data_IF_330548088519
#
_entry.id   IF_330548088519
#
_cell.length_a   1.000
_cell.length_b   1.000
_cell.length_c   1.000
_cell.angle_alpha   90.00
_cell.angle_beta   90.00
_cell.angle_gamma   90.00
#
_symmetry.space_group_name_H-M   'P 1'
#
loop_
_entity.id
_entity.type
_entity.pdbx_description
1 polymer ?
#
# COMPACT_ATOMS: atom_id res chain seq x y z
N UNK A 1 26.85 -50.12 72.40
CA UNK A 1 27.38 -49.78 71.13
C UNK A 1 26.54 -49.28 69.76
N UNK A 2 26.78 -47.42 69.76
CA UNK A 2 25.87 -46.75 69.41
C UNK A 2 26.46 -46.31 68.01
N UNK A 3 25.40 -46.62 67.11
CA UNK A 3 26.04 -46.41 65.54
C UNK A 3 25.59 -44.97 65.26
N UNK A 4 26.30 -43.69 65.02
CA UNK A 4 25.51 -42.73 64.43
C UNK A 4 25.50 -42.72 63.20
N UNK A 5 24.43 -42.24 62.76
CA UNK A 5 23.43 -42.25 61.37
C UNK A 5 24.21 -40.93 61.38
N UNK A 6 25.55 -40.61 60.34
CA UNK A 6 25.12 -38.88 59.73
C UNK A 6 24.39 -39.08 58.29
N UNK A 7 23.53 -38.01 58.34
CA UNK A 7 22.23 -37.50 57.51
C UNK A 7 23.54 -36.14 56.98
N UNK A 8 23.31 -37.18 55.13
CA UNK A 8 24.22 -36.14 53.96
C UNK A 8 23.40 -35.36 53.55
N UNK A 9 23.18 -34.42 54.21
CA UNK A 9 22.00 -33.04 52.97
C UNK A 9 22.98 -32.79 51.84
N UNK A 10 22.74 -33.02 50.69
CA UNK A 10 23.23 -32.74 49.11
C UNK A 10 21.93 -31.16 49.07
N UNK A 11 22.10 -30.34 48.89
CA UNK A 11 21.94 -28.98 48.64
C UNK A 11 22.16 -29.28 47.48
N UNK A 12 21.06 -29.34 46.46
CA UNK A 12 21.27 -29.27 44.79
C UNK A 12 20.80 -27.78 44.92
N UNK A 13 21.95 -26.97 44.34
CA UNK A 13 21.59 -25.48 43.99
C UNK A 13 20.84 -25.66 42.32
N UNK A 14 19.37 -25.57 42.45
CA UNK A 14 18.76 -25.60 40.98
C UNK A 14 19.32 -23.94 40.47
N UNK A 15 20.89 -24.24 39.98
CA UNK A 15 20.81 -22.32 39.16
C UNK A 15 19.88 -22.55 37.95
N UNK A 16 18.15 -21.69 38.19
CA UNK A 16 17.45 -21.23 37.27
C UNK A 16 18.27 -20.32 36.41
N UNK A 17 19.05 -20.84 35.05
CA UNK A 17 19.50 -19.95 34.06
C UNK A 17 17.85 -18.93 33.59
N UNK A 18 17.66 -17.77 34.24
CA UNK A 18 16.84 -16.90 33.01
C UNK A 18 17.72 -16.80 31.97
N UNK A 19 17.66 -17.34 31.63
CA UNK A 19 17.65 -17.13 29.90
C UNK A 19 17.10 -16.07 29.25
N UNK A 20 17.20 -14.87 29.40
CA UNK A 20 17.01 -13.51 29.13
C UNK A 20 16.43 -13.78 27.43
N UNK A 21 15.26 -14.29 27.31
CA UNK A 21 14.54 -14.31 25.99
C UNK A 21 15.30 -13.03 25.14
N UNK A 22 15.95 -12.60 24.39
CA UNK A 22 16.34 -11.16 23.64
C UNK A 22 15.00 -11.04 23.28
N UNK A 23 14.14 -10.57 23.81
CA UNK A 23 12.80 -9.86 22.23
C UNK A 23 13.15 -9.86 20.96
N UNK A 24 12.92 -10.83 20.50
CA UNK A 24 13.16 -10.38 18.88
C UNK A 24 12.55 -9.03 18.21
N UNK A 25 13.56 -8.66 17.86
CA UNK A 25 13.13 -6.73 17.27
C UNK A 25 12.61 -6.97 15.85
N UNK A 26 12.25 -5.69 15.31
CA UNK A 26 11.47 -5.65 14.35
C UNK A 26 13.00 -5.70 13.37
N UNK A 27 12.76 -5.73 11.93
CA UNK A 27 13.63 -5.81 11.06
C UNK A 27 12.48 -5.31 9.78
N UNK A 28 13.45 -4.44 9.27
CA UNK A 28 13.67 -3.89 7.63
C UNK A 28 13.71 -4.73 6.78
N UNK A 29 12.67 -5.08 5.69
CA UNK A 29 11.63 -4.36 5.28
C UNK A 29 9.95 -4.08 6.47
N UNK A 30 9.48 -3.78 7.22
CA UNK A 30 8.19 -3.98 7.69
C UNK A 30 7.17 -4.82 7.44
N UNK A 31 7.22 -4.69 6.15
CA UNK A 31 6.06 -5.41 5.59
C UNK A 31 7.14 -6.03 4.20
N UNK A 32 6.53 -6.94 3.74
CA UNK A 32 7.34 -7.43 2.98
C UNK A 32 5.99 -7.86 1.26
N UNK A 33 5.20 -6.56 1.28
CA UNK A 33 3.97 -6.79 0.23
C UNK A 33 3.93 -5.29 -0.36
N UNK A 34 3.39 -5.31 -1.45
CA UNK A 34 3.17 -4.04 -2.10
C UNK A 34 2.30 -3.35 -1.52
N UNK A 35 2.47 -1.97 -0.46
CA UNK A 35 1.92 -0.86 0.22
C UNK A 35 3.06 0.45 -0.43
N UNK A 36 3.11 0.49 -1.65
CA UNK A 36 3.11 1.98 -2.13
C UNK A 36 2.24 3.25 -1.83
N UNK A 37 3.61 4.47 -1.89
CA UNK A 37 2.88 5.45 -1.71
C UNK A 37 2.53 5.66 -0.13
N UNK A 38 2.92 5.15 0.59
CA UNK A 38 1.92 5.11 2.39
C UNK A 38 1.96 6.66 2.74
N UNK A 39 0.55 6.92 3.66
CA UNK A 39 0.32 7.90 4.29
C UNK A 39 0.14 7.43 5.36
N UNK A 40 0.60 7.68 6.64
CA UNK A 40 0.34 7.17 8.27
C UNK A 40 0.02 9.07 8.96
N UNK A 41 -1.29 8.71 9.73
CA UNK A 41 -1.26 9.31 10.80
C UNK A 41 -1.49 8.48 12.58
N UNK A 42 -1.28 9.09 13.97
CA UNK A 42 -1.28 8.19 14.51
C UNK A 42 -2.88 9.08 15.24
N UNK A 43 -3.39 8.56 16.16
CA UNK A 43 -4.44 8.85 16.85
C UNK A 43 -4.92 8.43 18.43
N UNK A 44 -4.05 8.72 19.41
CA UNK A 44 -3.65 8.15 20.36
C UNK A 44 -2.71 6.91 20.23
N UNK A 45 -2.72 5.81 20.92
CA UNK A 45 -1.83 5.13 20.21
C UNK A 45 -2.15 4.23 19.42
N UNK A 46 -2.50 4.43 18.22
CA UNK A 46 -3.44 3.63 17.08
C UNK A 46 -2.52 4.30 16.14
N UNK A 47 -2.31 3.96 15.12
CA UNK A 47 -1.78 4.06 13.86
C UNK A 47 -2.46 3.37 12.49
N UNK A 48 -2.78 4.99 11.83
CA UNK A 48 -3.59 4.34 10.68
C UNK A 48 -3.06 5.00 9.19
N UNK A 49 -2.44 3.89 8.37
CA UNK A 49 -2.19 3.89 6.99
C UNK A 49 -3.20 4.03 5.64
N UNK A 50 -2.42 4.55 5.03
CA UNK A 50 -3.51 4.71 3.60
C UNK A 50 -2.48 4.49 2.42
N UNK A 51 -2.82 3.94 1.11
CA UNK A 51 -1.82 3.92 0.65
C UNK A 51 -2.33 3.97 -1.15
N UNK A 52 -1.72 3.46 -2.00
CA UNK A 52 -2.23 3.48 -3.17
C UNK A 52 -2.57 1.78 -3.78
N UNK A 53 -3.69 1.86 -4.65
CA UNK A 53 -4.25 0.56 -5.40
C UNK A 53 -4.56 0.46 -6.76
N UNK A 54 -4.17 2.24 -7.47
CA UNK A 54 -4.01 1.94 -8.86
C UNK A 54 -5.54 1.68 -9.37
N UNK A 55 -5.89 1.04 -10.51
CA UNK A 55 -6.80 0.43 -11.00
C UNK A 55 -7.88 -0.68 -10.09
N UNK A 56 -7.27 -1.15 -9.19
CA UNK A 56 -7.42 -2.28 -8.04
C UNK A 56 -8.76 -1.88 -7.36
N UNK A 57 -9.79 -3.09 -7.48
CA UNK A 57 -11.06 -2.14 -6.75
C UNK A 57 -11.82 -3.22 -5.32
N UNK A 58 -11.96 -3.24 -4.25
CA UNK A 58 -11.84 -1.83 -3.72
C UNK A 58 -10.59 -0.92 -3.84
N UNK A 59 -10.47 0.60 -3.52
CA UNK A 59 -9.29 0.93 -3.35
C UNK A 59 -9.10 2.06 -1.82
N UNK A 60 -7.73 2.54 -2.31
CA UNK A 60 -7.19 3.19 -1.02
C UNK A 60 -7.18 1.93 0.26
N UNK A 61 -6.63 1.22 0.55
CA UNK A 61 -6.50 0.48 1.84
C UNK A 61 -6.54 0.97 2.82
N UNK A 62 -7.01 0.97 3.81
CA UNK A 62 -6.75 1.44 5.34
C UNK A 62 -6.22 0.31 6.34
N UNK A 63 -4.98 0.26 6.55
CA UNK A 63 -4.24 -0.14 8.00
C UNK A 63 -4.12 0.38 8.69
N UNK A 64 -4.11 -0.59 10.52
CA UNK A 64 -4.40 -0.56 11.55
C UNK A 64 -3.15 -1.15 12.09
N UNK A 65 -2.50 0.03 13.20
CA UNK A 65 -1.39 -0.75 13.82
C UNK A 65 -1.33 -0.29 15.29
N UNK A 66 -0.88 -0.44 15.97
CA UNK A 66 -0.26 -0.25 17.66
C UNK A 66 0.94 0.20 17.85
N UNK A 67 1.87 -0.30 17.16
CA UNK A 67 3.49 -0.81 17.52
C UNK A 67 4.56 -0.50 15.84
N UNK A 68 3.37 -0.10 14.72
CA UNK A 68 3.91 0.21 13.36
C UNK A 68 4.51 -0.58 12.63
N UNK A 69 4.63 -1.87 13.08
CA UNK A 69 5.43 -3.30 12.64
C UNK A 69 4.33 -3.58 11.86
N UNK A 70 3.14 -4.50 12.88
CA UNK A 70 2.22 -5.17 12.93
C UNK A 70 0.83 -4.54 12.40
N UNK A 71 0.84 -4.40 10.89
CA UNK A 71 -0.56 -3.88 10.17
C UNK A 71 -1.40 -5.24 10.27
N UNK A 72 -2.47 -3.90 9.99
CA UNK A 72 -3.91 -5.17 9.75
C UNK A 72 -4.62 -4.45 8.63
N UNK A 73 -5.41 -4.98 7.08
CA UNK A 73 -6.12 -4.39 6.53
C UNK A 73 -7.39 -4.06 7.17
N UNK A 74 -8.41 -3.01 7.75
CA UNK A 74 -9.41 -2.58 8.33
C UNK A 74 -10.41 -2.18 7.52
N UNK A 75 -9.82 -1.66 5.90
CA UNK A 75 -11.35 -1.11 5.72
C UNK A 75 -10.12 -0.58 3.81
N UNK A 76 -11.34 0.06 3.22
CA UNK A 76 -11.07 1.20 2.07
C UNK A 76 -11.79 1.95 1.53
N UNK A 77 -11.60 3.26 1.18
CA UNK A 77 -11.91 4.27 1.54
C UNK A 77 -13.35 4.09 0.30
N UNK A 78 -13.18 2.82 -0.65
CA UNK A 78 -14.34 3.37 -1.90
C UNK A 78 -14.23 1.51 -1.94
N UNK A 79 -15.81 1.15 -2.50
CA UNK A 79 -15.19 -0.17 -3.57
C UNK A 79 -15.21 -0.28 -4.81
N UNK A 80 -15.45 0.89 -5.33
CA UNK A 80 -14.98 1.48 -6.60
C UNK A 80 -15.30 3.04 -6.99
N UNK A 81 -13.69 2.97 -7.71
CA UNK A 81 -12.92 4.70 -7.70
C UNK A 81 -14.17 5.61 -8.55
N UNK A 82 -14.34 5.17 -9.54
CA UNK A 82 -15.51 6.01 -10.47
C UNK A 82 -16.33 4.51 -11.71
N UNK A 83 -17.10 5.19 -12.54
CA UNK A 83 -17.66 4.60 -13.42
C UNK A 83 -17.31 5.35 -14.96
N UNK A 84 -16.22 4.58 -15.38
CA UNK A 84 -15.72 4.90 -16.49
C UNK A 84 -15.11 3.46 -17.40
N UNK A 85 -15.51 4.21 -18.66
CA UNK A 85 -14.79 2.59 -19.80
C UNK A 85 -13.80 1.79 -18.84
N UNK A 86 -12.50 2.49 -18.74
CA UNK A 86 -11.31 2.14 -18.22
C UNK A 86 -11.00 1.70 -17.32
N UNK A 87 -11.76 1.73 -16.40
CA UNK A 87 -12.09 1.50 -15.11
C UNK A 87 -13.30 -0.06 -14.84
N UNK A 88 -13.77 0.08 -16.10
CA UNK A 88 -14.78 -1.41 -16.56
C UNK A 88 -14.19 -2.32 -16.92
N UNK A 89 -13.44 -1.62 -17.94
CA UNK A 89 -12.60 -2.59 -19.39
C UNK A 89 -13.99 -2.80 -20.24
N UNK A 90 -14.84 -1.53 -20.43
CA UNK A 90 -15.02 -1.61 -21.66
C UNK A 90 -14.84 -0.90 -22.62
N UNK A 91 -15.43 -1.01 -24.29
CA UNK A 91 -14.78 -0.60 -25.38
C UNK A 91 -13.84 -0.47 -25.52
N UNK A 92 -12.88 -1.84 -25.14
CA UNK A 92 -11.93 -1.76 -25.64
C UNK A 92 -10.71 -0.83 -24.52
N UNK A 93 -11.14 -0.01 -23.76
CA UNK A 93 -10.28 0.77 -22.10
C UNK A 93 -9.76 -0.26 -21.66
N UNK A 94 -8.95 0.56 -21.05
CA UNK A 94 -7.90 -0.19 -19.86
C UNK A 94 -7.58 0.69 -18.94
N UNK A 95 -7.91 0.59 -17.45
CA UNK A 95 -7.02 1.26 -16.81
C UNK A 95 -6.14 0.75 -16.17
N UNK A 96 -5.06 0.13 -16.32
CA UNK A 96 -3.68 -0.77 -15.78
C UNK A 96 -2.88 0.15 -15.74
N UNK A 97 -2.76 -0.14 -14.05
CA UNK A 97 -1.41 0.90 -13.75
C UNK A 97 -2.01 2.34 -13.88
N UNK A 98 -3.41 2.99 -14.01
CA UNK A 98 -4.16 3.86 -13.76
C UNK A 98 -5.11 3.52 -12.23
N UNK A 99 -5.79 4.56 -12.27
CA UNK A 99 -6.88 4.35 -11.07
C UNK A 99 -6.29 5.43 -10.00
N UNK A 100 -6.62 4.92 -8.53
CA UNK A 100 -5.98 5.86 -7.16
C UNK A 100 -4.53 5.94 -7.28
N UNK A 101 -4.00 6.92 -7.30
CA UNK A 101 -2.24 6.58 -6.99
C UNK A 101 -2.19 7.60 -5.38
N UNK A 102 -1.22 8.12 -5.26
CA UNK A 102 -0.51 8.67 -3.88
C UNK A 102 -1.88 8.95 -3.17
N UNK A 103 -1.97 8.49 -2.45
CA UNK A 103 -2.81 8.79 -0.92
C UNK A 103 -2.49 9.82 0.19
N UNK A 104 -3.01 10.79 0.50
CA UNK A 104 -2.67 11.48 2.06
C UNK A 104 -4.01 11.35 3.06
N UNK A 105 -3.50 10.65 4.25
CA UNK A 105 -4.62 10.67 5.39
C UNK A 105 -4.63 11.98 6.62
N UNK A 106 -5.44 11.85 6.90
CA UNK A 106 -5.08 12.96 7.97
C UNK A 106 -6.53 12.54 9.00
N UNK A 107 -6.09 13.12 10.12
CA UNK A 107 -7.11 13.21 11.59
C UNK A 107 -7.06 14.86 12.00
N UNK A 108 -8.45 14.86 11.87
CA UNK A 108 -8.77 16.57 12.45
C UNK A 108 -10.01 16.52 12.62
N UNK A 109 -10.58 17.58 13.87
CA UNK A 109 -11.79 17.61 14.80
C UNK A 109 -12.86 16.16 14.55
N UNK A 110 -11.99 15.21 15.02
CA UNK A 110 -12.55 13.75 15.04
C UNK A 110 -13.20 13.04 13.60
N UNK A 111 -12.41 13.36 12.45
CA UNK A 111 -12.79 13.38 11.30
C UNK A 111 -11.54 12.96 10.46
N UNK A 112 -11.64 11.68 10.01
CA UNK A 112 -10.35 11.16 9.10
C UNK A 112 -10.83 11.84 7.45
N UNK A 113 -9.29 12.10 7.12
CA UNK A 113 -9.81 12.66 5.72
C UNK A 113 -8.37 11.80 4.80
N UNK A 114 -9.20 11.09 3.86
CA UNK A 114 -7.97 10.66 2.82
C UNK A 114 -8.20 11.33 1.77
N UNK A 115 -6.98 11.60 0.75
CA UNK A 115 -7.31 12.58 -0.54
C UNK A 115 -6.49 11.29 -0.94
N UNK A 116 -6.70 11.19 -2.62
CA UNK A 116 -6.01 10.57 -3.93
C UNK A 116 -6.41 11.39 -5.39
N UNK A 117 -6.11 11.04 -6.20
CA UNK A 117 -6.00 11.34 -7.22
C UNK A 117 -5.78 10.26 -7.85
N UNK A 118 -6.51 10.83 -9.54
CA UNK A 118 -6.64 9.44 -10.68
C UNK A 118 -6.32 10.46 -11.94
N UNK A 119 -5.58 9.90 -12.60
CA UNK A 119 -5.24 10.44 -13.97
C UNK A 119 -6.21 9.92 -14.90
N UNK A 120 -6.26 8.92 -14.69
CA UNK A 120 -8.02 7.92 -15.58
C UNK A 120 -9.06 8.83 -15.40
N UNK A 121 -9.41 9.45 -14.49
CA UNK A 121 -10.76 9.99 -14.57
C UNK A 121 -10.58 11.47 -14.60
N UNK A 122 -9.05 12.50 -14.43
CA UNK A 122 -8.71 13.48 -14.27
C UNK A 122 -9.43 14.10 -13.20
N UNK A 123 -9.31 13.52 -11.60
CA UNK A 123 -10.50 13.91 -11.08
C UNK A 123 -9.17 13.48 -9.23
N UNK A 124 -9.68 15.00 -8.68
CA UNK A 124 -9.32 14.80 -7.37
C UNK A 124 -10.03 14.53 -6.33
N UNK A 125 -10.07 13.35 -5.49
CA UNK A 125 -10.87 12.65 -4.44
C UNK A 125 -10.76 12.99 -2.98
N UNK A 126 -11.54 13.69 -2.06
CA UNK A 126 -11.21 13.60 -0.71
C UNK A 126 -12.41 12.68 -0.40
N UNK A 127 -12.07 11.46 0.49
CA UNK A 127 -12.96 10.79 1.31
C UNK A 127 -12.82 11.20 2.72
N UNK A 128 -13.90 11.51 4.00
CA UNK A 128 -13.80 11.80 5.03
C UNK A 128 -14.76 10.51 5.49
N UNK A 129 -14.61 10.80 6.81
CA UNK A 129 -15.07 9.28 7.81
C UNK A 129 -15.00 9.72 9.74
N UNK A 130 -16.06 9.43 10.42
CA UNK A 130 -15.76 9.83 11.69
C UNK A 130 -15.00 7.97 12.16
N UNK A 131 -15.64 6.69 11.41
CA UNK A 131 -15.07 5.59 12.00
C UNK A 131 -14.21 4.80 10.66
N UNK A 132 -12.95 5.47 10.48
CA UNK A 132 -12.35 4.69 9.61
C UNK A 132 -12.50 3.70 9.63
N UNK A 133 -12.49 2.57 10.28
CA UNK A 133 -12.76 1.50 10.87
C UNK A 133 -13.93 0.38 9.60
N UNK A 134 -14.88 1.32 9.60
CA UNK A 134 -16.51 0.52 9.22
C UNK A 134 -17.27 2.19 8.33
N UNK A 135 -16.43 3.13 7.98
CA UNK A 135 -17.35 3.81 7.71
C UNK A 135 -18.69 4.62 8.22
N UNK A 136 -19.52 4.96 7.59
CA UNK A 136 -19.50 5.34 5.65
C UNK A 136 -18.47 6.60 5.87
N UNK A 137 -17.94 6.41 4.46
CA UNK A 137 -17.37 7.12 3.70
C UNK A 137 -18.13 8.23 2.84
N UNK A 138 -18.05 9.43 3.19
CA UNK A 138 -18.31 10.51 2.49
C UNK A 138 -17.13 10.90 1.69
N UNK A 139 -17.86 11.43 0.07
CA UNK A 139 -16.77 11.73 -1.13
C UNK A 139 -16.98 13.15 -1.40
N UNK A 140 -15.94 13.86 -1.92
CA UNK A 140 -16.26 15.00 -2.58
C UNK A 140 -14.85 14.49 -3.77
N UNK A 141 -15.37 15.18 -4.65
CA UNK A 141 -14.35 15.32 -6.20
C UNK A 141 -14.71 16.87 -6.53
N UNK A 142 -13.35 16.71 -7.22
CA UNK A 142 -13.65 18.52 -8.50
C UNK A 142 -11.92 17.20 -8.92
N UNK A 143 -12.00 18.80 -10.05
CA UNK A 143 -11.36 18.50 -11.45
C UNK A 143 -10.36 20.03 -10.94
N UNK A 144 -9.14 19.38 -11.62
CA UNK A 144 -8.34 18.84 -12.36
C UNK A 144 -7.73 17.53 -11.45
N UNK A 145 -6.97 16.50 -12.00
CA UNK A 145 -6.15 15.53 -10.91
C UNK A 145 -4.83 16.38 -10.39
N UNK A 146 -4.95 16.52 -9.14
CA UNK A 146 -3.60 16.82 -8.72
C UNK A 146 -2.36 16.05 -8.52
N UNK A 147 -1.09 16.02 -9.22
CA UNK A 147 -0.90 14.93 -9.01
C UNK A 147 0.02 14.77 -7.57
N UNK A 148 0.26 13.52 -7.05
CA UNK A 148 1.00 13.19 -5.56
C UNK A 148 0.88 14.33 -4.51
N UNK A 149 -0.30 14.72 -4.62
CA UNK A 149 -1.02 15.88 -3.25
C UNK A 149 -0.51 15.64 -2.15
N UNK A 150 -0.70 16.65 -1.31
CA UNK A 150 -1.12 16.13 0.33
C UNK A 150 -1.72 17.48 0.38
N UNK A 151 -2.76 17.20 1.43
CA UNK A 151 -3.32 18.12 2.07
C UNK A 151 -2.85 18.74 3.39
N UNK A 152 -3.36 19.72 3.53
CA UNK A 152 -3.00 19.86 5.08
C UNK A 152 -3.91 20.75 5.71
N UNK A 153 -4.15 20.98 6.78
CA UNK A 153 -5.12 21.58 8.07
C UNK A 153 -4.93 22.30 8.69
N UNK A 154 -4.45 23.56 8.27
CA UNK A 154 -3.76 24.76 9.22
C UNK A 154 -4.03 25.41 10.30
N UNK A 155 -3.12 25.79 11.64
CA UNK A 155 -3.47 26.46 12.58
C UNK A 155 -4.47 27.50 12.16
N UNK A 156 -4.42 28.37 11.36
CA UNK A 156 -4.66 29.12 10.63
C UNK A 156 -6.49 29.23 10.08
N UNK A 157 -6.63 28.34 10.17
CA UNK A 157 -8.59 27.42 9.72
C UNK A 157 -8.42 27.05 8.53
N UNK A 158 -7.48 27.61 7.71
CA UNK A 158 -7.40 27.18 6.05
C UNK A 158 -6.75 26.16 5.86
N UNK A 159 -7.23 25.15 4.52
CA UNK A 159 -6.82 23.59 3.88
C UNK A 159 -6.24 24.23 3.03
N UNK A 160 -4.57 23.87 2.91
CA UNK A 160 -3.51 23.57 1.83
C UNK A 160 -3.75 22.89 1.21
N UNK A 161 -3.57 22.45 -0.34
CA UNK A 161 -3.05 21.52 -1.26
C UNK A 161 -1.15 21.95 -1.45
N UNK A 162 -0.49 20.75 -1.66
CA UNK A 162 0.81 20.95 -2.22
C UNK A 162 0.55 20.07 -3.28
N UNK A 163 1.13 20.20 -4.03
CA UNK A 163 1.31 18.72 -5.07
C UNK A 163 2.45 19.31 -6.46
N UNK A 164 2.48 18.27 -7.03
CA UNK A 164 3.45 18.44 -8.78
C UNK A 164 4.20 17.58 -8.29
N UNK A 165 5.54 17.94 -9.69
CA UNK A 165 6.96 17.31 -9.67
C UNK A 165 7.66 18.23 -9.89
N UNK A 166 8.92 18.63 -9.54
CA UNK A 166 9.89 19.31 -9.32
C UNK A 166 9.80 20.86 -8.68
N UNK A 167 8.69 21.36 -10.07
CA UNK A 167 8.05 22.66 -9.24
C UNK A 167 7.09 22.09 -8.57
N UNK A 168 6.86 22.79 -7.49
CA UNK A 168 6.06 22.06 -6.39
C UNK A 168 5.11 23.33 -5.94
N UNK A 169 3.84 23.56 -5.98
CA UNK A 169 2.45 24.42 -5.79
C UNK A 169 1.80 23.84 -4.62
N UNK A 170 1.31 25.01 -4.22
CA UNK A 170 0.32 25.24 -3.25
C UNK A 170 -1.11 25.94 -3.75
N UNK A 171 -2.11 25.44 -3.14
CA UNK A 171 -3.42 26.17 -3.47
C UNK A 171 -4.15 26.07 -2.25
N UNK A 172 -4.84 27.02 -2.02
CA UNK A 172 -6.42 26.98 -0.63
C UNK A 172 -7.40 26.02 -1.27
N UNK A 173 -7.65 25.48 -0.17
CA UNK A 173 -9.01 24.76 -0.73
C UNK A 173 -10.15 25.32 -0.02
N UNK A 174 -11.60 24.82 -0.82
CA UNK A 174 -12.64 25.67 -0.29
C UNK A 174 -12.72 24.61 1.25
N UNK A 175 -13.59 25.70 2.48
CA UNK A 175 -13.86 24.53 3.58
C UNK A 175 -14.59 23.39 3.53
N UNK A 176 -15.37 23.31 2.30
CA UNK A 176 -16.20 22.30 2.43
C UNK A 176 -15.67 21.22 1.48
N UNK A 177 -14.49 21.11 0.84
CA UNK A 177 -13.30 20.22 0.31
C UNK A 177 -13.87 20.52 -1.07
N UNK A 178 -14.76 20.76 -1.61
CA UNK A 178 -15.89 20.65 -3.28
C UNK A 178 -14.81 20.88 -3.63
N UNK A 179 -13.05 21.75 -4.06
CA UNK A 179 -12.81 22.21 -4.83
C UNK A 179 -11.73 23.04 -4.73
N UNK A 180 -11.08 23.95 -4.93
CA UNK A 180 -9.79 24.67 -4.55
C UNK A 180 -10.69 26.35 -4.95
N UNK A 181 -9.89 27.15 -3.98
CA UNK A 181 -10.15 28.17 -4.28
C UNK A 181 -9.43 29.43 -5.23
N UNK A 182 -10.06 30.00 -6.45
CA UNK A 182 -9.86 30.60 -7.19
C UNK A 182 -9.07 31.44 -6.63
N UNK A 183 -7.51 32.34 -7.15
CA UNK A 183 -6.44 33.08 -7.20
C UNK A 183 -5.72 32.87 -5.98
N UNK A 184 -5.79 31.50 -5.10
CA UNK A 184 -4.85 31.50 -3.91
C UNK A 184 -3.36 30.43 -4.42
N UNK A 185 -3.61 29.84 -6.29
CA UNK A 185 -2.28 29.30 -6.41
C UNK A 185 -1.17 29.63 -6.40
N UNK A 186 0.05 29.28 -6.19
CA UNK A 186 0.96 30.04 -5.89
C UNK A 186 2.08 28.82 -6.23
N UNK A 187 3.38 29.30 -6.89
CA UNK A 187 4.57 28.32 -6.83
C UNK A 187 4.82 28.20 -4.99
N UNK A 188 5.58 27.22 -4.69
CA UNK A 188 5.67 26.65 -3.30
C UNK A 188 7.37 26.76 -3.30
N UNK A 189 8.10 26.11 -4.32
CA UNK A 189 8.89 25.88 -4.81
C UNK A 189 9.50 25.73 -6.06
N UNK A 190 10.34 26.28 -6.64
CA UNK A 190 10.65 26.20 -8.20
C UNK A 190 11.59 25.41 -8.58
N UNK A 191 12.25 24.24 -7.94
CA UNK A 191 13.16 23.01 -7.74
C UNK A 191 13.27 22.69 -6.89
N UNK A 192 12.23 21.86 -6.05
CA UNK A 192 12.29 20.67 -5.29
C UNK A 192 13.20 19.39 -4.79
N UNK A 193 13.72 19.38 -6.36
CA UNK A 193 15.38 18.53 -6.38
C UNK A 193 16.61 19.10 -6.45
N UNK A 194 16.53 20.24 -6.05
CA UNK A 194 18.10 20.59 -6.29
C UNK A 194 18.85 20.50 -4.70
N UNK A 195 18.19 19.55 -3.98
CA UNK A 195 19.28 19.54 -2.52
C UNK A 195 20.17 17.84 -3.52
N UNK A 196 19.08 17.02 -3.65
CA UNK A 196 19.60 16.47 -4.77
C UNK A 196 20.63 16.26 -6.10
N UNK A 197 20.96 17.27 -6.47
CA UNK A 197 21.58 18.49 -7.46
C UNK A 197 21.04 18.09 -8.82
N UNK A 198 21.69 18.21 -9.69
CA UNK A 198 21.24 19.39 -11.13
C UNK A 198 20.80 17.79 -12.08
N UNK A 199 21.26 16.75 -12.21
CA UNK A 199 20.85 16.05 -13.06
C UNK A 199 19.96 14.83 -12.57
N UNK A 200 18.74 15.11 -12.64
CA UNK A 200 17.71 14.29 -12.22
C UNK A 200 17.16 13.51 -13.26
N UNK A 201 16.37 12.13 -12.81
CA UNK A 201 15.51 11.20 -13.88
C UNK A 201 14.29 11.67 -13.36
N UNK A 202 14.14 11.49 -12.03
CA UNK A 202 12.84 11.68 -11.26
C UNK A 202 12.68 12.95 -10.48
N UNK A 203 12.07 14.12 -10.89
CA UNK A 203 11.80 15.33 -10.32
C UNK A 203 11.24 14.92 -8.75
N UNK A 204 11.25 15.72 -8.01
CA UNK A 204 10.44 15.78 -6.39
C UNK A 204 9.39 15.64 -6.63
N UNK A 205 8.73 14.87 -5.84
CA UNK A 205 7.29 14.15 -6.19
C UNK A 205 6.82 13.81 -4.80
N UNK A 206 5.99 13.44 -4.62
CA UNK A 206 5.27 12.34 -3.61
C UNK A 206 5.01 13.06 -2.19
N UNK A 207 4.63 14.31 -2.20
CA UNK A 207 4.55 15.54 -1.02
C UNK A 207 3.80 14.99 0.06
N UNK A 208 4.32 15.00 1.38
CA UNK A 208 3.51 14.74 2.10
C UNK A 208 4.44 16.15 3.42
N UNK A 209 3.29 16.82 3.63
CA UNK A 209 3.90 18.02 4.82
C UNK A 209 3.31 17.89 6.35
N UNK A 210 4.06 18.08 6.76
CA UNK A 210 3.94 17.99 8.71
C UNK A 210 4.38 19.40 9.47
N UNK A 211 3.89 19.76 10.48
CA UNK A 211 4.14 20.73 11.03
C UNK A 211 4.33 20.02 13.00
N UNK A 212 5.99 20.69 12.92
CA UNK A 212 6.65 19.85 14.33
C UNK A 212 7.40 21.22 15.00
N UNK A 213 7.18 21.23 16.00
CA UNK A 213 7.53 22.49 17.09
C UNK A 213 7.49 23.84 16.30
N UNK A 214 6.54 24.11 15.64
CA UNK A 214 5.89 25.41 14.93
C UNK A 214 6.63 26.11 13.36
N UNK A 215 7.17 24.94 12.76
CA UNK A 215 8.04 24.75 11.26
C UNK A 215 7.42 23.62 10.69
N UNK A 216 6.86 23.87 9.47
CA UNK A 216 6.66 23.22 8.20
C UNK A 216 7.84 22.14 7.50
N UNK A 217 7.74 21.22 7.24
CA UNK A 217 8.54 19.99 6.81
C UNK A 217 8.25 18.96 5.92
N UNK A 218 8.16 19.34 4.38
CA UNK A 218 7.79 19.11 3.12
C UNK A 218 9.08 17.73 2.92
N UNK A 219 8.13 16.96 2.69
CA UNK A 219 9.09 15.39 2.40
C UNK A 219 9.12 15.15 1.08
N UNK A 220 9.61 14.91 -0.14
CA UNK A 220 9.34 14.64 -1.52
C UNK A 220 10.46 13.50 -2.12
N UNK A 221 10.35 12.74 -2.49
CA UNK A 221 10.80 11.50 -3.39
C UNK A 221 11.34 12.44 -4.31
N UNK A 222 12.64 12.05 -4.89
CA UNK A 222 13.61 12.36 -6.32
C UNK A 222 14.61 11.29 -6.21
N UNK A 223 15.21 11.33 -7.74
CA UNK A 223 15.28 10.30 -8.14
C UNK A 223 16.76 10.78 -9.33
N UNK A 224 17.95 11.05 -8.60
CA UNK A 224 19.40 11.81 -9.53
C UNK A 224 19.53 10.55 -10.45
N UNK A 225 20.18 10.87 -11.86
CA UNK A 225 20.66 9.83 -12.57
C UNK A 225 21.58 9.19 -12.29
N UNK A 226 22.05 7.91 -13.07
CA UNK A 226 23.22 7.26 -12.06
C UNK A 226 23.40 6.87 -10.54
N UNK A 227 22.30 7.20 -9.82
CA UNK A 227 22.18 7.11 -8.58
C UNK A 227 20.91 5.79 -7.74
N UNK A 228 20.36 6.18 -6.95
CA UNK A 228 18.90 5.76 -6.54
C UNK A 228 17.96 6.73 -5.84
N UNK A 229 16.90 6.59 -5.45
CA UNK A 229 15.60 7.32 -5.17
C UNK A 229 16.20 7.95 -3.99
N UNK A 230 15.97 8.90 -3.70
CA UNK A 230 16.74 9.67 -2.66
C UNK A 230 15.05 10.62 -1.86
N UNK A 231 15.33 10.44 -0.58
CA UNK A 231 14.29 11.59 0.14
C UNK A 231 14.91 12.87 0.44
N UNK A 232 13.62 14.06 -0.05
CA UNK A 232 14.83 15.07 0.56
C UNK A 232 14.10 15.91 1.01
N UNK A 233 13.75 16.87 1.84
CA UNK A 233 13.23 17.61 3.19
C UNK A 233 13.30 19.15 2.84
N UNK A 234 11.93 19.53 2.75
CA UNK A 234 12.12 20.90 3.01
C UNK A 234 11.67 21.45 4.36
N UNK A 235 12.09 22.80 4.57
CA UNK A 235 11.42 23.18 6.02
C UNK A 235 11.25 24.84 5.87
N UNK A 236 10.74 25.23 6.39
CA UNK A 236 9.74 26.48 6.30
C UNK A 236 9.18 26.78 7.91
N UNK A 237 9.38 28.11 8.28
CA UNK A 237 8.67 28.72 9.41
C UNK A 237 7.26 29.10 9.05
N UNK A 238 6.96 29.28 8.03
CA UNK A 238 5.65 29.49 7.73
C UNK A 238 5.18 28.61 6.47
N UNK A 239 4.36 28.10 6.19
CA UNK A 239 3.24 27.04 5.41
C UNK A 239 3.42 27.61 3.51
N UNK A 240 3.96 29.03 3.72
CA UNK A 240 4.05 30.09 2.38
C UNK A 240 5.69 29.64 2.04
N UNK A 241 6.26 29.63 3.00
CA UNK A 241 7.66 29.35 2.71
C UNK A 241 8.87 30.75 3.40
N UNK A 242 9.75 30.99 3.02
CA UNK A 242 10.52 30.51 2.02
C UNK A 242 11.13 29.03 2.48
N UNK A 243 10.75 28.16 1.39
CA UNK A 243 11.30 26.99 1.58
C UNK A 243 13.23 26.84 1.44
N UNK A 244 13.78 26.49 2.73
CA UNK A 244 15.12 25.85 2.56
C UNK A 244 15.10 24.02 3.12
N UNK A 245 15.90 24.12 1.81
CA UNK A 245 15.89 21.80 1.16
C UNK A 245 17.13 21.51 1.70
N UNK A 246 16.99 19.79 2.06
CA UNK A 246 18.56 19.24 2.08
C UNK A 246 17.98 18.22 1.58
N UNK A 247 18.99 16.95 1.44
CA UNK A 247 18.95 15.97 1.28
C UNK A 247 18.94 15.25 2.47
N UNK A 248 17.28 14.35 2.99
CA UNK A 248 17.79 13.69 4.60
C UNK A 248 17.90 12.40 4.02
N UNK A 249 17.92 11.65 3.23
CA UNK A 249 18.33 9.80 2.59
C UNK A 249 18.28 9.52 1.71
N UNK A 250 19.56 8.84 1.56
CA UNK A 250 20.08 8.47 0.06
C UNK A 250 20.82 6.79 0.36
N UNK A 251 20.30 6.14 0.83
CA UNK A 251 20.39 4.51 0.78
C UNK A 251 19.45 4.17 0.66
N UNK A 252 19.79 2.67 -0.30
CA UNK A 252 18.74 1.20 -0.52
C UNK A 252 17.95 1.63 -1.72
N UNK A 253 17.73 2.67 -1.94
CA UNK A 253 16.76 3.17 -2.64
C UNK A 253 15.43 3.56 -1.79
N UNK A 254 15.26 3.29 -0.57
CA UNK A 254 14.51 3.56 0.50
C UNK A 254 13.82 5.30 0.11
N UNK A 255 12.88 5.77 -0.03
CA UNK A 255 12.14 6.82 -0.57
C UNK A 255 10.72 7.18 -0.52
N UNK A 256 10.48 7.99 -0.60
CA UNK A 256 8.93 8.69 -0.50
C UNK A 256 8.24 8.19 0.49
N UNK A 257 7.58 8.81 1.49
CA UNK A 257 6.76 8.64 2.68
C UNK A 257 6.67 9.93 3.39
N UNK A 258 6.29 9.71 4.64
CA UNK A 258 6.73 11.03 5.82
C UNK A 258 7.08 10.55 7.35
N UNK A 259 6.76 11.38 7.95
CA UNK A 259 7.51 11.41 9.49
C UNK A 259 5.95 10.42 10.14
N UNK A 260 6.16 9.98 11.60
CA UNK A 260 5.08 9.72 12.36
C UNK A 260 6.07 9.91 14.02
N UNK A 261 5.09 9.79 14.82
CA UNK A 261 6.04 9.90 16.16
C UNK A 261 5.15 8.56 16.88
N UNK A 262 5.98 8.51 17.86
CA UNK A 262 5.62 7.53 18.89
C UNK A 262 4.72 8.08 20.10
N UNK A 263 3.81 7.21 20.80
CA UNK A 263 3.77 7.97 22.14
C UNK A 263 5.08 8.33 23.42
N UNK A 264 5.75 7.59 23.40
CA UNK A 264 7.20 7.34 24.27
C UNK A 264 7.85 8.66 23.75
N UNK A 265 7.79 9.68 22.31
CA UNK A 265 8.48 10.21 21.68
C UNK A 265 9.24 10.09 21.00
N UNK A 266 9.63 9.07 20.71
CA UNK A 266 10.19 8.23 19.59
C UNK A 266 9.73 9.03 17.90
N UNK A 267 10.71 9.09 16.73
CA UNK A 267 10.40 9.11 15.66
C UNK A 267 11.12 8.30 14.44
N UNK A 268 9.85 8.45 13.21
CA UNK A 268 10.89 7.91 12.04
C UNK A 268 9.84 8.19 11.74
N UNK A 269 10.87 8.09 9.68
CA UNK A 269 9.91 7.87 8.84
C UNK A 269 9.69 7.03 7.86
N UNK A 270 8.42 6.96 8.11
CA UNK A 270 8.12 5.67 7.17
C UNK A 270 8.18 6.04 5.50
N UNK A 271 8.78 4.87 5.16
CA UNK A 271 9.22 4.82 3.59
C UNK A 271 8.99 4.07 2.63
N UNK A 272 9.28 3.76 1.26
CA UNK A 272 9.09 2.87 0.81
C UNK A 272 10.74 2.11 -0.51
N UNK A 273 10.32 0.81 -0.92
CA UNK A 273 11.65 0.94 -1.89
C UNK A 273 11.13 0.01 -2.65
N UNK A 274 11.22 0.21 -4.06
CA UNK A 274 11.13 -1.03 -5.21
C UNK A 274 11.82 -2.29 -5.13
N UNK A 275 10.55 -3.28 -5.22
CA UNK A 275 11.27 -4.90 -5.15
C UNK A 275 10.74 -5.60 -6.23
N UNK A 276 11.48 -5.32 -7.18
CA UNK A 276 10.49 -6.32 -8.50
C UNK A 276 9.48 -6.56 -8.50
N UNK A 277 9.33 -7.80 -8.18
CA UNK A 277 8.02 -8.23 -8.98
C UNK A 277 6.60 -8.10 -7.51
N UNK A 278 7.01 -8.08 -6.64
CA UNK A 278 6.33 -7.68 -5.11
C UNK A 278 5.71 -6.56 -5.31
N UNK A 279 7.05 -5.51 -5.42
CA UNK A 279 6.29 -3.67 -5.84
C UNK A 279 7.06 -3.12 -4.82
N UNK A 280 6.25 -1.93 -4.64
CA UNK A 280 6.98 -1.12 -3.37
C UNK A 280 6.61 -1.77 -1.71
N UNK A 281 7.96 -2.13 -1.06
CA UNK A 281 8.13 -2.66 0.30
C UNK A 281 8.48 -1.45 1.00
N UNK A 282 7.44 -1.59 2.42
CA UNK A 282 7.73 -0.65 3.27
C UNK A 282 9.18 -0.88 3.94
N UNK A 283 9.68 0.64 4.58
CA UNK A 283 10.29 0.60 5.47
C UNK A 283 10.19 1.76 6.43
N UNK A 284 11.29 1.49 7.76
CA UNK A 284 10.76 2.43 8.53
C UNK A 284 11.96 2.73 8.80
N UNK A 285 12.40 3.57 9.32
CA UNK A 285 14.03 4.57 9.25
C UNK A 285 13.88 5.38 11.11
N UNK A 286 14.04 5.38 11.86
CA UNK A 286 14.68 6.16 12.91
C UNK A 286 14.84 7.54 12.51
N UNK A 287 14.05 8.54 13.10
CA UNK A 287 14.24 9.70 13.36
C UNK A 287 14.95 10.76 14.31
N UNK A 288 16.22 11.19 14.21
CA UNK A 288 16.66 11.94 15.20
C UNK A 288 16.78 13.87 15.05
N UNK A 289 16.26 14.54 15.67
CA UNK A 289 16.31 15.86 15.23
C UNK A 289 17.54 16.14 15.89
N UNK A 290 17.88 17.40 15.09
CA UNK A 290 19.25 17.99 15.08
C UNK A 290 19.45 19.23 14.45
N UNK A 291 19.70 20.36 15.14
CA UNK A 291 19.38 21.82 14.77
C UNK A 291 17.88 22.05 14.10
N UNK A 292 17.34 21.26 14.87
CA UNK A 292 15.35 21.43 13.90
C UNK A 292 15.30 20.80 12.53
N UNK A 293 16.38 19.87 12.31
CA UNK A 293 15.87 18.87 11.22
C UNK A 293 15.69 17.91 11.42
N UNK A 294 15.35 16.99 11.00
CA UNK A 294 14.71 15.59 11.02
C UNK A 294 15.86 14.71 10.07
N UNK A 295 17.24 14.21 10.73
CA UNK A 295 17.84 13.41 10.67
C UNK A 295 17.92 11.94 10.65
N UNK A 296 17.81 11.45 9.15
CA UNK A 296 16.89 9.82 8.81
C UNK A 296 17.95 8.81 9.11
N UNK A 297 17.91 7.81 9.70
CA UNK A 297 18.58 6.58 10.08
C UNK A 297 19.70 6.49 10.70
N UNK A 298 20.78 5.65 10.79
CA UNK A 298 21.65 5.39 11.66
C UNK A 298 23.13 6.27 10.77
N UNK A 299 23.56 7.24 10.72
CA UNK A 299 24.26 7.47 10.22
C UNK A 299 24.37 7.70 8.67
N UNK A 300 23.00 7.99 8.06
CA UNK A 300 22.75 8.06 6.71
C UNK A 300 22.50 7.22 6.38
N UNK A 301 22.30 5.71 6.95
CA UNK A 301 22.01 4.60 6.27
C UNK A 301 20.54 4.16 7.24
N UNK A 302 19.87 3.27 6.30
CA UNK A 302 18.67 2.11 6.41
C UNK A 302 18.89 1.23 7.39
N UNK A 303 18.55 0.99 8.42
CA UNK A 303 18.98 0.29 9.74
C UNK A 303 18.33 -1.02 9.49
N UNK A 304 18.99 -2.29 9.22
CA UNK A 304 18.36 -3.63 9.46
C UNK A 304 17.39 -4.01 10.38
N UNK A 305 18.04 -3.82 11.76
CA UNK A 305 16.97 -4.18 13.35
C UNK A 305 16.90 -3.04 13.50
N UNK A 306 15.36 -2.81 13.81
CA UNK A 306 14.63 -1.81 14.53
C UNK A 306 14.48 -1.68 16.29
N UNK A 307 14.22 -0.97 17.16
CA UNK A 307 14.13 -0.94 18.36
C UNK A 307 12.64 -0.70 18.34
N UNK A 308 12.07 -1.89 18.04
CA UNK A 308 10.64 -1.70 17.76
C UNK A 308 10.28 -2.89 18.06
N UNK A 309 8.66 -3.78 18.46
CA UNK A 309 8.54 -4.96 18.79
C UNK A 309 8.62 -6.04 17.21
N UNK A 310 9.05 -7.39 17.65
CA UNK A 310 8.85 -8.13 16.12
C UNK A 310 7.56 -8.10 15.33
N UNK A 311 8.02 -8.48 14.10
CA UNK A 311 7.02 -8.58 12.89
C UNK A 311 6.19 -10.07 13.39
N UNK A 312 4.78 -10.00 13.57
CA UNK A 312 4.24 -11.67 14.28
C UNK A 312 4.27 -12.67 13.09
N UNK A 313 4.98 -11.75 11.83
CA UNK A 313 4.91 -13.00 10.15
C UNK A 313 3.69 -12.11 9.62
N UNK A 314 3.19 -12.87 8.58
CA UNK A 314 2.47 -12.52 7.85
C UNK A 314 1.35 -11.73 8.01
N UNK A 315 0.97 -10.43 7.67
CA UNK A 315 -0.16 -9.19 7.95
C UNK A 315 -1.54 -9.69 7.96
N UNK A 316 -1.98 -9.59 9.17
CA UNK A 316 -3.68 -10.26 8.62
C UNK A 316 -4.13 -9.34 8.06
N UNK A 317 -5.40 -9.55 6.48
CA UNK A 317 -5.83 -8.72 6.33
C UNK A 317 -5.00 -8.46 4.88
N UNK A 318 -3.98 -8.47 5.00
CA UNK A 318 -3.13 -8.33 3.33
C UNK A 318 -3.22 -9.57 2.52
N UNK A 319 -2.70 -10.38 3.04
CA UNK A 319 -2.95 -11.81 2.16
C UNK A 319 -3.12 -12.77 3.21
N UNK A 320 -4.43 -13.69 2.92
CA UNK A 320 -4.64 -14.87 3.76
C UNK A 320 -5.18 -15.98 2.26
N UNK A 321 -5.05 -17.44 3.37
CA UNK A 321 -5.90 -18.31 2.88
C UNK A 321 -7.27 -18.28 2.38
N UNK A 322 -8.33 -18.87 2.30
CA UNK A 322 -9.81 -18.51 1.95
C UNK A 322 -10.37 -19.84 1.51
N UNK A 323 -11.08 -20.52 2.10
CA UNK A 323 -11.85 -21.62 1.60
C UNK A 323 -13.08 -21.27 1.20
N UNK A 324 -13.66 -19.94 1.31
CA UNK A 324 -14.77 -19.34 0.82
C UNK A 324 -16.14 -19.86 1.65
N UNK A 325 -15.99 -20.21 3.05
CA UNK A 325 -17.03 -20.84 3.84
C UNK A 325 -17.19 -19.67 4.84
N UNK A 326 -18.73 -19.56 4.49
CA UNK A 326 -18.88 -18.22 5.08
C UNK A 326 -20.03 -17.87 6.31
N UNK A 327 -19.98 -17.83 7.50
CA UNK A 327 -21.24 -17.69 8.34
C UNK A 327 -22.66 -16.37 7.77
N UNK A 328 -23.50 -16.27 8.02
CA UNK A 328 -24.85 -16.14 8.02
C UNK A 328 -24.60 -14.17 7.39
N UNK A 329 -23.94 -13.64 8.25
CA UNK A 329 -23.56 -12.08 8.49
C UNK A 329 -22.38 -11.77 8.26
N UNK A 330 -21.37 -12.67 7.67
CA UNK A 330 -20.13 -12.41 6.87
C UNK A 330 -20.32 -11.57 5.30
N UNK A 331 -19.03 -10.97 4.89
CA UNK A 331 -18.95 -10.62 3.74
C UNK A 331 -18.32 -11.50 2.61
N UNK A 332 -19.09 -11.62 1.38
CA UNK A 332 -19.08 -12.53 0.67
C UNK A 332 -17.25 -12.50 0.46
N UNK A 333 -16.35 -11.86 0.21
CA UNK A 333 -15.17 -11.59 0.30
C UNK A 333 -14.32 -10.86 1.00
N UNK A 334 -13.92 -11.22 2.26
CA UNK A 334 -13.16 -10.79 2.91
C UNK A 334 -12.28 -9.34 2.40
N UNK A 335 -11.63 -8.61 2.83
CA UNK A 335 -10.72 -7.85 2.61
C UNK A 335 -9.48 -7.78 2.05
N UNK A 336 -9.05 -9.03 1.91
CA UNK A 336 -7.56 -9.25 1.09
C UNK A 336 -7.96 -9.55 -0.43
N UNK A 337 -9.71 -9.72 -0.49
CA UNK A 337 -9.60 -9.59 -2.17
C UNK A 337 -10.07 -8.24 -2.54
N UNK A 338 -9.08 -8.05 -3.97
CA UNK A 338 -9.42 -7.17 -4.55
C UNK A 338 -9.59 -7.71 -6.13
N UNK A 339 -10.65 -6.89 -6.76
CA UNK A 339 -10.75 -6.63 -8.47
C UNK A 339 -9.77 -6.34 -9.03
N UNK A 340 -9.24 -7.22 -10.05
CA UNK A 340 -8.34 -6.56 -11.35
C UNK A 340 -9.29 -5.60 -12.18
N UNK A 341 -10.05 -4.27 -11.58
CA UNK A 341 -10.45 -3.48 -12.42
C UNK A 341 -11.86 -3.22 -11.49
N UNK A 342 -13.14 -2.55 -12.23
CA UNK A 342 -14.09 -2.57 -11.34
C UNK A 342 -14.88 -3.72 -11.01
N UNK A 343 -15.70 -4.23 -10.78
CA UNK A 343 -16.40 -5.92 -11.17
C UNK A 343 -17.66 -5.63 -11.77
N UNK A 344 -17.70 -7.07 -12.50
CA UNK A 344 -19.23 -7.21 -12.28
C UNK A 344 -19.99 -8.17 -11.56
N UNK A 345 -20.63 -7.34 -10.58
CA UNK A 345 -21.38 -8.03 -9.72
C UNK A 345 -22.42 -9.31 -10.15
N UNK A 346 -22.86 -8.97 -11.27
CA UNK A 346 -23.63 -10.10 -11.97
C UNK A 346 -23.28 -11.36 -12.35
N UNK A 347 -21.87 -11.58 -12.15
CA UNK A 347 -20.85 -12.79 -12.68
C UNK A 347 -19.74 -13.32 -11.74
N UNK A 348 -20.28 -13.43 -10.55
CA UNK A 348 -19.45 -14.26 -9.10
C UNK A 348 -20.42 -14.15 -7.89
N UNK A 349 -20.07 -15.24 -7.33
CA UNK A 349 -20.84 -15.80 -6.22
C UNK A 349 -20.38 -16.25 -5.40
N UNK A 350 -20.25 -16.31 -4.22
CA UNK A 350 -19.75 -17.37 -2.54
C UNK A 350 -21.10 -18.12 -2.00
N UNK A 351 -20.71 -19.69 -2.40
CA UNK A 351 -21.56 -20.56 -1.91
C UNK A 351 -20.95 -20.53 -0.21
N UNK A 352 -21.25 -19.69 0.58
CA UNK A 352 -20.69 -20.01 1.74
C UNK A 352 -20.83 -21.34 2.77
N UNK A 353 -21.72 -21.52 2.29
CA UNK A 353 -22.01 -22.96 2.78
C UNK A 353 -21.69 -24.37 2.60
N UNK A 354 -21.19 -24.39 1.47
CA UNK A 354 -20.49 -25.69 0.93
C UNK A 354 -18.78 -24.93 0.18
N UNK A 355 -18.37 -23.76 0.60
CA UNK A 355 -17.15 -22.97 0.44
C UNK A 355 -16.70 -23.01 -0.76
N UNK A 356 -17.36 -22.68 -1.46
CA UNK A 356 -16.95 -21.87 -2.93
C UNK A 356 -16.70 -20.58 -3.22
N UNK A 357 -16.31 -20.36 -4.43
CA UNK A 357 -16.41 -19.12 -4.85
C UNK A 357 -16.36 -19.39 -6.53
N UNK A 358 -17.06 -18.92 -7.08
CA UNK A 358 -17.86 -19.02 -8.66
C UNK A 358 -17.61 -17.99 -9.53
N UNK A 359 -17.28 -18.16 -10.29
CA UNK A 359 -16.45 -16.76 -11.89
C UNK A 359 -17.87 -17.39 -12.94
N UNK A 360 -18.63 -16.45 -13.14
CA UNK A 360 -19.31 -16.87 -14.86
C UNK A 360 -18.59 -15.58 -15.96
N UNK A 361 -18.25 -16.54 -16.75
CA UNK A 361 -17.80 -15.77 -18.29
C UNK A 361 -19.31 -14.76 -18.72
N UNK A 362 -19.20 -13.75 -18.95
CA UNK A 362 -20.07 -12.59 -19.25
C UNK A 362 -19.83 -12.16 -20.65
N UNK A 363 -18.55 -12.07 -21.66
CA UNK A 363 -18.07 -11.98 -22.70
C UNK A 363 -16.66 -12.69 -23.43
N UNK A 364 -16.22 -12.30 -24.22
CA UNK A 364 -15.11 -12.58 -24.86
C UNK A 364 -14.04 -11.74 -24.84
N UNK A 365 -13.02 -11.59 -24.04
CA UNK A 365 -12.24 -11.12 -24.47
C UNK A 365 -10.72 -10.80 -25.23
N UNK A 366 -10.31 -10.11 -25.90
CA UNK A 366 -8.83 -10.38 -26.53
C UNK A 366 -7.66 -10.95 -26.25
N UNK A 367 -7.68 -10.47 -24.81
CA UNK A 367 -6.21 -10.43 -23.79
C UNK A 367 -6.50 -10.97 -22.57
N UNK A 368 -6.19 -11.74 -21.67
CA UNK A 368 -6.09 -11.65 -20.25
C UNK A 368 -6.42 -10.52 -19.61
N UNK A 369 -5.25 -9.53 -19.68
CA UNK A 369 -5.73 -7.96 -18.83
C UNK A 369 -7.02 -7.36 -19.26
N UNK A 370 -7.65 -7.75 -19.92
CA UNK A 370 -8.83 -7.22 -20.70
C UNK A 370 -10.26 -8.09 -19.58
N UNK A 371 -9.36 -9.18 -19.20
CA UNK A 371 -10.72 -9.93 -18.88
C UNK A 371 -11.11 -9.41 -17.40
N UNK A 372 -12.89 -9.61 -17.46
CA UNK A 372 -13.52 -8.86 -16.21
C UNK A 372 -13.23 -10.61 -15.39
N UNK A 373 -13.77 -9.29 -13.96
CA UNK A 373 -13.66 -10.61 -12.59
C UNK A 373 -12.53 -11.16 -12.59
N UNK A 374 -11.30 -10.72 -12.61
CA UNK A 374 -10.19 -11.32 -11.92
C UNK A 374 -10.10 -11.21 -10.58
N UNK A 375 -9.91 -11.62 -9.70
CA UNK A 375 -10.16 -11.72 -8.33
C UNK A 375 -8.60 -12.05 -7.50
N UNK A 376 -8.27 -11.17 -7.23
CA UNK A 376 -6.24 -11.33 -6.56
C UNK A 376 -6.09 -10.47 -5.17
N UNK A 377 -4.97 -11.29 -4.88
CA UNK A 377 -4.84 -11.18 -3.70
C UNK A 377 -3.26 -10.20 -3.95
N UNK A 378 -1.88 -9.34 -2.97
CA UNK A 378 -1.18 -9.34 -3.25
C UNK A 378 -0.08 -10.17 -2.97
N UNK A 379 1.15 -10.42 -3.73
CA UNK A 379 2.12 -11.25 -3.48
C UNK A 379 2.86 -10.98 -2.67
N UNK A 380 3.23 -11.33 -2.00
CA UNK A 380 4.55 -11.41 -0.22
C UNK A 380 5.38 -12.15 -0.45
N UNK A 381 7.17 -11.48 -0.32
CA UNK A 381 8.11 -11.88 -0.29
C UNK A 381 8.61 -12.02 1.25
N UNK A 382 9.98 -12.18 1.19
CA UNK A 382 10.92 -13.05 -0.15
C UNK A 382 10.38 -14.12 -0.84
N UNK A 383 9.81 -15.03 -0.65
CA UNK A 383 8.84 -16.14 -1.01
C UNK A 383 7.20 -15.85 -1.18
N UNK A 384 6.44 -16.51 -1.91
CA UNK A 384 5.26 -16.92 -1.95
C UNK A 384 4.80 -18.12 -2.68
N UNK A 385 4.06 -18.76 -2.23
CA UNK A 385 3.33 -20.06 -2.54
C UNK A 385 1.74 -19.39 -2.76
N UNK A 386 1.01 -19.83 -4.34
CA UNK A 386 -0.44 -19.89 -4.33
C UNK A 386 -0.99 -21.35 -4.44
N UNK A 387 -1.26 -21.73 -4.02
CA UNK A 387 -2.64 -23.05 -4.32
C UNK A 387 -3.99 -22.55 -4.59
N UNK A 388 -4.79 -23.35 -5.58
CA UNK A 388 -6.67 -23.02 -5.78
C UNK A 388 -6.72 -24.38 -6.88
N UNK A 389 -7.82 -25.15 -6.06
CA UNK A 389 -8.76 -26.12 -6.29
C UNK A 389 -9.99 -25.41 -7.21
N UNK A 390 -9.56 -26.14 -8.86
CA UNK A 390 -10.83 -25.23 -9.67
C UNK A 390 -11.72 -26.84 -9.94
N UNK A 391 -13.17 -26.63 -9.96
CA UNK A 391 -14.22 -27.43 -10.86
C UNK A 391 -14.14 -26.74 -12.24
N UNK A 392 -13.87 -27.77 -12.76
CA UNK A 392 -13.54 -27.37 -14.07
C UNK A 392 -14.72 -28.17 -15.13
N UNK A 393 -15.80 -28.47 -14.44
CA UNK A 393 -16.68 -29.72 -15.11
C UNK A 393 -17.75 -28.55 -16.17
N UNK A 394 -18.48 -27.41 -15.52
CA UNK A 394 -18.90 -26.31 -16.70
C UNK A 394 -18.17 -25.75 -17.75
N UNK A 395 -16.71 -25.61 -17.62
CA UNK A 395 -16.27 -25.02 -18.96
C UNK A 395 -16.86 -24.77 -20.05
N UNK A 396 -16.77 -24.48 -21.13
CA UNK A 396 -17.13 -24.50 -22.56
C UNK A 396 -15.85 -24.12 -23.25
N UNK A 397 -16.21 -24.31 -24.72
CA UNK A 397 -15.36 -23.67 -25.95
C UNK A 397 -14.85 -22.25 -25.84
N UNK A 398 -13.45 -22.81 -25.31
CA UNK A 398 -13.08 -21.32 -25.31
C UNK A 398 -12.67 -20.69 -23.53
N UNK A 399 -13.02 -21.23 -23.05
CA UNK A 399 -13.23 -20.82 -21.38
C UNK A 399 -11.97 -21.16 -20.95
N UNK A 400 -11.17 -20.53 -20.32
CA UNK A 400 -10.03 -20.20 -19.32
C UNK A 400 -9.91 -20.10 -18.04
N UNK A 401 -9.52 -21.01 -17.07
CA UNK A 401 -9.60 -20.59 -15.67
C UNK A 401 -8.16 -21.49 -15.02
N UNK A 402 -7.90 -20.25 -14.18
CA UNK A 402 -6.29 -20.81 -13.54
C UNK A 402 -6.27 -19.62 -12.32
N UNK A 403 -4.76 -19.99 -11.96
CA UNK A 403 -4.27 -18.83 -11.01
C UNK A 403 -2.90 -18.36 -11.94
N UNK A 404 -2.64 -16.95 -11.43
CA UNK A 404 -1.63 -16.31 -12.00
C UNK A 404 -1.15 -15.39 -11.39
N UNK A 405 0.04 -15.18 -11.90
CA UNK A 405 1.10 -13.54 -11.58
C UNK A 405 0.75 -13.16 -12.11
N UNK A 406 0.23 -11.84 -11.48
CA UNK A 406 -0.12 -10.99 -12.69
C UNK A 406 0.30 -9.37 -12.70
N UNK A 407 0.95 -8.95 -13.58
CA UNK A 407 1.51 -7.26 -13.57
C UNK A 407 1.37 -7.15 -15.48
N UNK A 408 1.73 -6.34 -16.03
CA UNK A 408 1.74 -6.19 -17.41
C UNK A 408 2.63 -6.80 -18.04
N UNK A 409 3.60 -7.70 -17.26
CA UNK A 409 4.23 -8.78 -17.68
C UNK A 409 3.30 -10.13 -17.08
N UNK A 410 2.84 -11.17 -17.21
CA UNK A 410 2.23 -12.42 -16.19
C UNK A 410 2.39 -13.43 -17.03
N UNK A 411 2.24 -14.42 -15.72
CA UNK A 411 2.28 -15.94 -16.35
C UNK A 411 1.06 -16.43 -15.35
N UNK A 412 0.69 -17.65 -15.94
CA UNK A 412 -0.35 -18.42 -15.72
C UNK A 412 -0.67 -19.48 -15.91
N UNK A 413 -0.71 -20.84 -14.83
CA UNK A 413 -1.52 -22.12 -14.74
C UNK A 413 -2.69 -22.46 -14.75
N UNK A 414 -3.46 -22.96 -15.84
CA UNK A 414 -4.62 -22.89 -15.83
C UNK A 414 -5.52 -24.14 -16.58
N UNK A 415 -6.64 -24.36 -16.54
CA UNK A 415 -7.20 -25.40 -17.75
C UNK A 415 -8.02 -24.60 -18.85
N UNK A 416 -7.90 -24.53 -19.79
CA UNK A 416 -8.44 -23.90 -20.87
C UNK A 416 -9.26 -25.43 -21.59
N UNK A 417 -10.36 -24.97 -22.18
CA UNK A 417 -11.30 -26.00 -22.66
C UNK A 417 -10.97 -25.07 -24.58
N UNK A 418 -10.72 -26.30 -25.17
CA UNK A 418 -10.53 -25.74 -26.94
C UNK A 418 -10.59 -26.80 -27.55
N UNK A 419 -11.13 -26.97 -28.62
CA UNK A 419 -11.65 -28.19 -29.37
C UNK A 419 -12.67 -29.59 -28.88
N UNK A 420 -13.09 -28.87 -28.14
CA UNK A 420 -13.66 -30.14 -27.61
C UNK A 420 -13.18 -31.23 -26.18
N UNK A 421 -12.07 -30.62 -25.84
CA UNK A 421 -10.78 -31.30 -24.72
C UNK A 421 -10.74 -30.28 -23.83
N UNK A 422 -10.32 -30.50 -22.58
CA UNK A 422 -9.54 -29.54 -22.11
C UNK A 422 -7.92 -30.20 -21.17
N UNK A 423 -7.24 -28.68 -21.23
CA UNK A 423 -5.99 -28.97 -21.33
C UNK A 423 -5.32 -28.02 -20.14
N UNK A 424 -4.53 -28.41 -19.19
CA UNK A 424 -3.87 -28.08 -18.29
C UNK A 424 -2.72 -27.20 -19.11
N UNK A 425 -2.61 -26.03 -19.12
CA UNK A 425 -1.74 -24.80 -19.78
C UNK A 425 -1.02 -24.00 -18.62
N UNK A 426 0.40 -24.03 -18.95
CA UNK A 426 0.96 -23.06 -18.56
C UNK A 426 1.68 -22.07 -19.90
N UNK A 427 0.99 -20.59 -19.47
CA UNK A 427 1.74 -19.08 -19.87
C UNK A 427 2.87 -18.44 -19.46
N UNK A 428 3.95 -18.33 -19.86
CA UNK A 428 4.74 -17.23 -19.63
C UNK A 428 4.18 -15.48 -20.79
N UNK A 429 3.97 -14.66 -20.38
CA UNK A 429 3.75 -13.08 -21.02
C UNK A 429 5.29 -12.33 -20.25
N UNK A 430 6.19 -13.40 -20.13
CA UNK A 430 7.47 -11.75 -20.06
C UNK A 430 8.20 -11.46 -21.10
N UNK A 431 7.72 -11.60 -22.02
CA UNK A 431 8.57 -11.23 -23.58
C UNK A 431 7.09 -10.36 -23.66
N UNK A 432 7.17 -9.80 -25.26
CA UNK A 432 6.78 -8.97 -25.93
C UNK A 432 5.15 -10.03 -26.59
N UNK A 433 5.25 -11.19 -26.60
CA UNK A 433 4.17 -12.34 -26.70
C UNK A 433 4.21 -13.24 -25.85
N UNK A 434 2.36 -13.41 -24.86
CA UNK A 434 2.12 -14.85 -24.25
C UNK A 434 2.77 -15.25 -24.96
N UNK A 435 3.71 -16.58 -24.60
CA UNK A 435 3.93 -17.93 -24.69
C UNK A 435 2.96 -19.08 -24.40
N UNK A 436 2.35 -20.42 -24.86
CA UNK A 436 1.87 -21.04 -24.08
C UNK A 436 3.13 -22.19 -23.87
N UNK A 437 4.13 -22.46 -23.13
CA UNK A 437 5.24 -22.78 -22.78
C UNK A 437 5.08 -24.69 -22.44
N UNK A 438 3.77 -24.86 -22.11
CA UNK A 438 3.48 -26.78 -21.72
C UNK A 438 1.86 -26.25 -21.99
N UNK A 439 1.40 -27.78 -22.37
CA UNK A 439 0.90 -28.34 -22.74
C UNK A 439 0.25 -29.79 -22.10
N UNK A 440 -0.68 -29.83 -20.97
CA UNK A 440 -1.12 -31.45 -20.69
C UNK A 440 -2.35 -32.34 -21.29
N UNK A 441 -2.83 -32.43 -21.71
CA UNK A 441 -4.84 -33.65 -22.08
C UNK A 441 -5.05 -33.37 -20.43
N UNK A 442 -6.20 -33.18 -20.00
CA UNK A 442 -6.66 -33.72 -18.78
C UNK A 442 -7.51 -34.57 -19.28
N UNK A 443 -6.85 -35.88 -18.61
CA UNK A 443 -7.83 -36.87 -18.44
C UNK A 443 -8.69 -36.85 -17.11
N UNK A 444 -9.80 -37.13 -17.25
CA UNK A 444 -10.48 -37.69 -16.79
C UNK A 444 -11.95 -36.69 -17.14
N UNK A 445 -13.25 -37.05 -16.12
CA UNK A 445 -14.53 -36.16 -16.15
C UNK A 445 -14.25 -34.71 -15.38
#
# INVERSE_FOLDING_TARGET
>A
MKILLKKLIVATFLIIGIASASAQKAENPIVFADVPDMSIVRVGDTYYMSSTTMHMSPGVPIMKSTDLVNWKLVNYAYDTLDDVDALNLNNGKNAYGGGSWASCIRYVNNTFYVSTFAGTTGTTYIYSTRDIEKGPWEVKKFKPSYHDHTIFFDDDGKIYMIWGAGRLRMIELKEDLTGVKEGTERVLIENASAPAGNNIMLPAEGSQLFKVNGKYYLFNITWPRNSMRTVVIHRADKITGPYEGRLALQDLGVAQGGLIDTPDGNWFAYLFRDNGAVGRIPYLVPVKWEDGWPVLGENGKVPVSLNLPASKGLIPGIVASDDFKRKKNEPKLPLVWQWNHNPDNSKWDVNGKKGYFRLTTGRIDLDILSAKNMLTQRTIGPTCVGETKINVEKMKEGDLAGLMLLQAKYGYAGVKFENGKKYIVMVNAGADKPEEVERIPLKGK
#
